data_IF_589867721583
#
_entry.id   IF_589867721583
#
_cell.length_a   1.000
_cell.length_b   1.000
_cell.length_c   1.000
_cell.angle_alpha   90.00
_cell.angle_beta   90.00
_cell.angle_gamma   90.00
#
_symmetry.space_group_name_H-M   'P 1'
#
loop_
_entity.id
_entity.type
_entity.pdbx_description
1 polymer ?
#
# COMPACT_ATOMS: atom_id res chain seq x y z
N UNK A 1 -6.56 52.75 -53.82
CA UNK A 1 -5.69 53.71 -53.70
C UNK A 1 -5.67 53.52 -51.71
N UNK A 2 -4.84 53.00 -51.10
CA UNK A 2 -3.62 52.70 -51.11
C UNK A 2 -2.75 54.24 -50.31
N UNK A 3 -1.63 53.42 -49.14
CA UNK A 3 -0.81 53.99 -48.45
C UNK A 3 -1.21 53.95 -47.25
N UNK A 4 -0.79 52.19 -46.41
CA UNK A 4 0.37 51.74 -46.39
C UNK A 4 1.61 53.34 -45.43
N UNK A 5 1.94 52.46 -44.44
CA UNK A 5 3.63 52.74 -43.90
C UNK A 5 2.90 52.43 -42.21
N UNK A 6 3.80 50.92 -41.53
CA UNK A 6 4.69 50.36 -41.59
C UNK A 6 6.04 50.65 -40.55
N UNK A 7 6.37 50.36 -39.82
CA UNK A 7 7.39 50.41 -38.68
C UNK A 7 7.27 50.13 -37.60
N UNK A 8 7.60 49.03 -36.99
CA UNK A 8 8.91 48.05 -37.41
C UNK A 8 8.82 47.21 -36.21
N UNK A 9 9.61 45.77 -36.30
CA UNK A 9 9.98 44.78 -35.51
C UNK A 9 11.48 45.17 -35.31
N UNK A 10 11.66 45.09 -34.08
CA UNK A 10 12.88 44.38 -33.38
C UNK A 10 13.01 42.96 -32.39
N UNK A 11 14.08 42.50 -32.79
CA UNK A 11 14.45 41.07 -32.45
C UNK A 11 15.38 40.94 -31.33
N UNK A 12 15.78 40.91 -30.56
CA UNK A 12 17.33 40.68 -29.83
C UNK A 12 17.50 38.84 -28.71
N UNK A 13 17.34 38.16 -29.45
CA UNK A 13 18.44 37.12 -29.54
C UNK A 13 18.16 36.34 -27.70
N UNK A 14 18.23 34.99 -28.13
CA UNK A 14 18.37 33.77 -27.30
C UNK A 14 19.65 33.83 -26.80
N UNK A 15 19.75 32.80 -25.78
CA UNK A 15 21.15 32.22 -24.93
C UNK A 15 20.49 30.83 -24.23
N UNK A 16 20.31 30.03 -25.00
CA UNK A 16 20.41 28.44 -24.51
C UNK A 16 21.63 28.56 -24.19
N UNK A 17 21.93 27.93 -22.88
CA UNK A 17 23.53 26.86 -23.22
C UNK A 17 22.98 25.87 -22.55
N UNK A 18 23.54 24.55 -23.57
CA UNK A 18 22.99 23.56 -24.03
C UNK A 18 24.71 22.75 -23.43
N UNK A 19 24.10 21.50 -23.02
CA UNK A 19 24.97 20.60 -22.02
C UNK A 19 26.18 20.15 -23.49
N UNK A 20 27.20 20.05 -23.10
CA UNK A 20 27.75 18.64 -23.83
C UNK A 20 28.75 18.05 -23.33
N UNK A 21 28.03 17.09 -22.81
CA UNK A 21 28.48 15.84 -22.26
C UNK A 21 29.75 15.06 -23.70
N UNK A 22 31.19 15.01 -23.40
CA UNK A 22 31.94 13.79 -24.06
C UNK A 22 32.64 12.89 -23.68
N UNK A 23 32.45 11.79 -23.70
CA UNK A 23 33.53 10.60 -23.48
C UNK A 23 34.23 10.73 -24.70
N UNK A 24 35.59 10.42 -24.12
CA UNK A 24 36.69 10.06 -25.02
C UNK A 24 37.51 9.43 -24.08
N UNK A 25 38.00 7.78 -24.89
CA UNK A 25 38.75 7.08 -23.93
C UNK A 25 40.04 7.34 -23.73
N UNK A 26 40.78 6.67 -22.93
CA UNK A 26 42.34 6.19 -22.76
C UNK A 26 43.78 6.59 -23.33
N UNK A 27 44.27 6.61 -21.95
CA UNK A 27 45.92 6.73 -22.23
C UNK A 27 46.36 5.98 -21.25
N UNK A 28 47.28 5.04 -20.85
CA UNK A 28 47.62 5.23 -19.68
C UNK A 28 49.24 5.63 -20.19
N UNK A 29 50.21 6.43 -18.89
CA UNK A 29 51.24 6.67 -18.75
C UNK A 29 51.28 6.69 -17.51
N UNK A 30 52.15 6.22 -16.88
CA UNK A 30 53.17 6.19 -15.55
C UNK A 30 54.00 7.36 -15.44
N UNK A 31 54.17 8.09 -14.51
CA UNK A 31 55.80 7.88 -13.51
C UNK A 31 55.25 9.45 -12.41
N UNK A 32 55.97 8.72 -11.28
CA UNK A 32 55.10 9.29 -10.34
C UNK A 32 56.22 11.04 -9.95
N UNK A 33 56.09 12.18 -9.62
CA UNK A 33 57.21 12.29 -7.95
C UNK A 33 55.95 13.00 -7.38
N UNK A 34 55.94 12.81 -6.16
CA UNK A 34 55.78 12.93 -4.66
C UNK A 34 55.78 14.98 -4.19
N UNK A 35 54.59 15.30 -3.95
CA UNK A 35 54.05 16.63 -3.13
C UNK A 35 53.27 16.96 -2.62
N UNK A 36 53.28 16.86 -1.27
CA UNK A 36 52.59 16.73 -0.31
C UNK A 36 51.35 18.34 -0.29
N UNK A 37 50.19 17.54 -0.14
CA UNK A 37 49.21 18.44 -0.06
C UNK A 37 48.76 18.00 1.47
N UNK A 38 48.67 19.37 2.08
CA UNK A 38 48.14 19.06 3.25
C UNK A 38 46.56 18.58 3.65
N UNK A 39 46.20 17.77 4.31
CA UNK A 39 44.87 17.37 4.16
C UNK A 39 44.55 18.58 5.31
N UNK A 40 43.72 19.62 4.81
CA UNK A 40 43.00 20.73 5.66
C UNK A 40 41.80 19.65 5.78
N UNK A 41 41.61 18.79 6.67
CA UNK A 41 40.18 18.58 6.75
C UNK A 41 39.62 19.67 7.21
N UNK A 42 38.66 20.02 6.04
CA UNK A 42 37.46 20.56 6.35
C UNK A 42 36.59 19.78 6.65
N UNK A 43 35.92 20.77 8.15
CA UNK A 43 34.95 19.64 9.30
C UNK A 43 33.77 20.66 8.63
N UNK A 44 33.88 20.13 7.46
CA UNK A 44 32.15 19.62 6.77
C UNK A 44 30.81 19.25 7.72
N UNK A 45 31.47 19.55 8.93
CA UNK A 45 30.45 19.54 10.01
C UNK A 45 29.24 20.55 9.77
N UNK A 46 28.16 20.28 9.16
CA UNK A 46 26.97 20.86 8.79
C UNK A 46 26.44 21.69 10.43
N UNK A 47 26.28 22.80 10.11
CA UNK A 47 26.02 23.81 11.43
C UNK A 47 24.49 23.43 11.99
N UNK A 48 24.84 22.60 13.34
CA UNK A 48 23.52 21.92 14.04
C UNK A 48 22.32 22.49 13.45
N UNK A 49 21.88 23.86 13.40
CA UNK A 49 20.92 24.45 13.19
C UNK A 49 20.07 24.16 11.58
N UNK A 50 20.94 23.84 10.49
CA UNK A 50 20.78 22.51 9.08
C UNK A 50 20.29 21.65 9.50
N UNK A 51 20.11 20.96 10.56
CA UNK A 51 19.95 19.32 10.39
C UNK A 51 17.76 19.33 10.88
N UNK A 52 17.41 20.43 9.99
CA UNK A 52 15.71 19.79 9.84
C UNK A 52 15.80 19.04 8.82
N UNK A 53 14.80 18.28 9.23
CA UNK A 53 14.74 16.95 8.80
C UNK A 53 13.79 17.44 7.34
N UNK A 54 13.89 16.80 6.23
CA UNK A 54 13.51 17.68 4.43
C UNK A 54 11.74 17.01 5.31
N UNK A 55 11.10 15.93 5.88
CA UNK A 55 9.74 15.76 6.28
C UNK A 55 9.40 17.19 7.22
N UNK A 56 10.18 17.48 8.61
CA UNK A 56 9.96 18.88 8.70
C UNK A 56 9.52 20.14 8.01
N UNK A 57 10.30 20.65 7.38
CA UNK A 57 10.46 21.46 6.56
C UNK A 57 9.29 21.35 5.16
N UNK A 58 9.12 20.35 4.67
CA UNK A 58 7.86 19.86 3.90
C UNK A 58 6.95 20.20 4.86
N UNK A 59 6.59 19.76 5.74
CA UNK A 59 5.29 19.92 7.00
C UNK A 59 5.34 21.37 7.59
N UNK A 60 6.26 22.19 7.89
CA UNK A 60 6.06 23.29 7.33
C UNK A 60 5.58 24.19 6.35
N UNK A 61 5.97 23.83 5.30
CA UNK A 61 6.02 24.74 4.14
C UNK A 61 3.89 24.35 3.93
N UNK A 62 4.20 22.91 3.86
CA UNK A 62 2.17 22.65 3.67
C UNK A 62 1.40 23.48 4.85
N UNK A 63 1.67 23.39 5.91
CA UNK A 63 0.84 23.99 7.28
C UNK A 63 1.23 25.88 6.97
N UNK A 64 1.85 26.64 6.36
CA UNK A 64 1.88 27.72 5.51
C UNK A 64 1.10 27.66 4.61
N UNK A 65 0.95 26.51 3.21
CA UNK A 65 -0.20 26.78 2.57
C UNK A 65 -1.36 26.64 2.73
N UNK A 66 -2.04 25.54 3.56
CA UNK A 66 -2.79 25.21 4.47
C UNK A 66 -3.45 26.72 4.96
N UNK A 67 -2.97 27.13 5.81
CA UNK A 67 -3.24 28.65 6.09
C UNK A 67 -3.73 29.30 5.82
N UNK A 68 -2.67 29.79 4.51
CA UNK A 68 -2.97 30.78 3.49
C UNK A 68 -4.42 30.49 2.58
N UNK A 69 -4.80 29.54 2.16
CA UNK A 69 -5.69 28.61 1.33
C UNK A 69 -6.87 28.72 2.32
N UNK A 70 -6.98 28.34 3.56
CA UNK A 70 -7.77 28.27 4.55
C UNK A 70 -8.28 29.75 4.79
N UNK A 71 -7.54 30.68 4.51
CA UNK A 71 -7.37 32.13 4.85
C UNK A 71 -8.49 32.75 3.66
N UNK A 72 -8.47 31.92 2.21
CA UNK A 72 -8.56 32.35 1.01
C UNK A 72 -10.03 31.76 1.26
N UNK A 73 -10.89 30.28 1.65
CA UNK A 73 -11.95 30.02 2.00
C UNK A 73 -12.62 30.78 2.73
N UNK A 74 -12.13 31.64 2.89
CA UNK A 74 -13.68 33.06 4.06
C UNK A 74 -13.90 33.83 2.90
N UNK A 75 -13.23 33.93 1.91
CA UNK A 75 -13.68 35.45 1.40
C UNK A 75 -14.06 34.27 0.14
N UNK A 76 -13.88 32.96 0.04
CA UNK A 76 -14.65 32.34 -1.50
C UNK A 76 -14.44 30.83 -0.95
N UNK A 77 -15.59 30.53 -0.08
CA UNK A 77 -15.98 29.29 0.43
C UNK A 77 -16.61 28.28 -0.69
N UNK A 78 -17.02 29.08 -1.71
CA UNK A 78 -17.38 28.00 -2.45
C UNK A 78 -16.33 28.11 -3.91
N UNK A 79 -15.44 28.32 -4.14
CA UNK A 79 -14.33 27.90 -4.97
C UNK A 79 -13.80 26.60 -5.03
N UNK A 80 -14.02 25.97 -6.06
CA UNK A 80 -13.72 24.73 -6.15
C UNK A 80 -12.07 25.00 -6.10
N UNK A 81 -11.59 25.34 -6.73
CA UNK A 81 -9.56 25.76 -6.78
C UNK A 81 -9.24 26.00 -5.32
N UNK A 82 -9.97 26.72 -4.46
CA UNK A 82 -9.70 26.78 -3.48
C UNK A 82 -9.50 25.54 -2.70
N UNK A 83 -10.96 24.76 -2.45
CA UNK A 83 -10.93 23.63 -1.85
C UNK A 83 -10.38 22.33 -2.26
N UNK A 84 -9.62 22.09 -3.83
CA UNK A 84 -9.30 21.03 -4.03
C UNK A 84 -7.96 21.72 -3.81
N UNK A 85 -7.25 22.54 -3.21
CA UNK A 85 -6.10 22.66 -2.95
C UNK A 85 -5.93 22.80 -1.39
N UNK A 86 -6.71 23.13 -0.90
CA UNK A 86 -6.72 22.56 0.44
C UNK A 86 -6.92 20.63 0.93
N UNK A 87 -7.59 20.05 -0.22
CA UNK A 87 -7.40 18.76 -0.12
C UNK A 87 -6.24 18.09 -0.24
N UNK A 88 -5.53 18.54 -1.65
CA UNK A 88 -4.24 18.46 -1.83
C UNK A 88 -3.58 18.58 -0.64
N UNK A 89 -3.17 19.69 0.05
CA UNK A 89 -2.12 19.76 1.14
C UNK A 89 -2.22 18.74 2.20
N UNK A 90 -4.06 18.29 2.28
CA UNK A 90 -4.26 17.25 3.87
C UNK A 90 -3.70 16.08 3.07
N UNK A 91 -3.82 16.19 1.41
CA UNK A 91 -3.35 14.21 1.19
C UNK A 91 -1.60 14.34 1.68
N UNK A 92 -0.49 15.80 1.44
CA UNK A 92 0.29 15.36 0.98
C UNK A 92 0.85 15.51 2.99
N UNK A 93 0.14 16.25 3.66
CA UNK A 93 0.58 16.38 5.15
C UNK A 93 0.61 14.99 5.64
N UNK A 94 -0.85 13.78 5.54
CA UNK A 94 -0.75 12.68 5.68
C UNK A 94 0.29 12.07 4.84
N UNK A 95 0.68 12.05 4.06
CA UNK A 95 1.64 11.42 3.59
C UNK A 95 2.80 11.40 3.96
N UNK A 96 2.99 12.86 4.78
CA UNK A 96 4.44 12.76 5.53
C UNK A 96 4.49 12.64 6.89
N UNK A 97 3.08 12.62 7.68
CA UNK A 97 2.77 12.00 9.17
C UNK A 97 2.72 10.64 8.89
N UNK A 98 2.35 9.96 7.80
CA UNK A 98 2.85 8.67 7.77
C UNK A 98 3.96 7.88 7.69
N UNK A 99 4.97 8.80 6.98
CA UNK A 99 5.93 8.86 6.44
C UNK A 99 7.22 8.45 7.69
N UNK A 100 6.59 9.65 8.68
CA UNK A 100 7.03 9.85 10.17
C UNK A 100 6.31 8.84 11.18
N UNK A 101 5.51 7.94 10.93
CA UNK A 101 5.12 6.73 12.01
C UNK A 101 4.24 7.41 12.26
N UNK A 102 3.74 8.38 12.29
CA UNK A 102 2.60 9.42 13.53
C UNK A 102 1.25 8.86 12.18
N UNK A 103 0.81 7.39 12.01
CA UNK A 103 -0.43 6.96 11.65
C UNK A 103 -1.78 7.80 11.59
N UNK A 104 -1.49 7.79 13.29
CA UNK A 104 -3.10 8.78 13.68
C UNK A 104 -3.35 9.79 13.42
N UNK A 105 -2.44 10.53 13.20
CA UNK A 105 -2.27 12.34 12.27
C UNK A 105 -2.50 12.28 10.99
N UNK A 106 -1.77 11.09 10.70
CA UNK A 106 -1.89 11.06 8.59
C UNK A 106 -4.13 10.60 8.72
N UNK A 107 -4.29 9.74 9.24
CA UNK A 107 -5.38 9.25 9.19
C UNK A 107 -6.18 10.41 9.34
N UNK A 108 -6.23 11.44 10.23
CA UNK A 108 -6.98 12.48 10.43
C UNK A 108 -6.77 13.22 9.37
N UNK A 109 -5.55 13.53 8.38
CA UNK A 109 -5.71 14.53 7.69
C UNK A 109 -6.04 13.96 6.52
N UNK A 110 -6.01 12.70 5.78
CA UNK A 110 -6.45 11.96 4.63
C UNK A 110 -8.04 11.78 4.05
N UNK A 111 -8.71 11.65 6.55
CA UNK A 111 -9.76 11.72 5.79
C UNK A 111 -10.74 13.38 5.78
N UNK A 112 -10.00 14.22 6.49
CA UNK A 112 -10.04 15.73 5.81
C UNK A 112 -10.35 16.47 4.90
N UNK A 113 -9.10 15.50 3.72
CA UNK A 113 -9.12 15.45 2.18
C UNK A 113 -10.65 15.01 1.73
N UNK A 114 -10.57 13.63 2.43
CA UNK A 114 -12.07 13.16 1.71
C UNK A 114 -13.10 14.08 1.95
N UNK A 115 -13.57 14.11 3.20
CA UNK A 115 -14.32 15.47 3.15
C UNK A 115 -14.96 16.59 2.60
N UNK A 116 -13.53 17.59 1.68
CA UNK A 116 -13.42 18.38 1.21
C UNK A 116 -13.81 17.99 -0.42
N UNK A 117 -12.95 17.12 -0.76
CA UNK A 117 -13.23 16.05 -2.21
C UNK A 117 -14.49 16.04 -2.51
N UNK A 118 -15.56 14.98 -1.31
CA UNK A 118 -16.76 15.17 -1.29
C UNK A 118 -17.53 16.21 -1.58
N UNK A 119 -17.60 17.36 -1.10
CA UNK A 119 -17.93 18.65 -1.31
C UNK A 119 -17.59 19.22 -2.75
N UNK A 120 -17.24 18.47 -3.89
CA UNK A 120 -16.85 18.90 -4.66
C UNK A 120 -17.73 18.49 -6.31
N UNK A 121 -17.84 18.91 -6.88
CA UNK A 121 -19.28 18.95 -7.85
C UNK A 121 -18.47 18.94 -9.28
N UNK A 122 -17.65 18.74 -9.55
CA UNK A 122 -17.09 18.69 -10.61
C UNK A 122 -16.78 17.02 -10.89
N UNK A 123 -16.72 16.50 -12.17
CA UNK A 123 -16.26 14.79 -12.51
C UNK A 123 -14.66 14.66 -11.80
N UNK A 124 -13.64 15.82 -11.79
CA UNK A 124 -12.33 15.54 -11.62
C UNK A 124 -12.52 15.02 -9.96
N UNK A 125 -13.49 15.16 -9.38
CA UNK A 125 -13.47 15.18 -7.91
C UNK A 125 -13.31 13.06 -7.76
N UNK A 126 -13.74 12.38 -8.39
CA UNK A 126 -13.47 10.97 -8.66
C UNK A 126 -12.24 10.81 -8.56
N UNK A 127 -11.23 11.44 -9.28
CA UNK A 127 -9.97 10.74 -9.16
C UNK A 127 -9.21 11.47 -7.93
N UNK A 128 -9.24 12.11 -7.18
CA UNK A 128 -9.32 13.04 -6.13
C UNK A 128 -9.17 12.29 -4.76
N UNK A 129 -10.49 11.60 -5.01
CA UNK A 129 -11.91 10.80 -4.04
C UNK A 129 -10.43 8.89 -4.51
N UNK A 130 -10.13 8.60 -5.27
CA UNK A 130 -9.74 7.36 -5.56
C UNK A 130 -8.03 7.14 -5.35
N UNK A 131 -7.33 8.39 -5.28
CA UNK A 131 -5.72 8.86 -4.31
C UNK A 131 -6.42 8.63 -2.67
N UNK A 132 -7.51 9.38 -2.59
CA UNK A 132 -7.44 9.61 -0.88
C UNK A 132 -7.99 8.55 -0.19
N UNK A 133 -8.72 7.54 -1.04
CA UNK A 133 -9.42 6.51 -0.26
C UNK A 133 -8.28 5.30 -0.22
N UNK A 134 -7.23 5.00 -1.77
CA UNK A 134 -6.60 4.48 -1.78
C UNK A 134 -5.42 4.90 -0.58
N UNK A 135 -4.80 5.75 -0.12
CA UNK A 135 -4.09 5.86 0.87
C UNK A 135 -4.76 6.27 2.17
N UNK A 136 -6.06 6.05 2.25
CA UNK A 136 -6.89 5.71 3.79
C UNK A 136 -6.50 4.37 4.02
N UNK A 137 -7.20 3.24 3.01
CA UNK A 137 -6.34 1.69 2.62
C UNK A 137 -5.28 1.37 3.43
N UNK A 138 -4.16 2.23 2.91
CA UNK A 138 -2.58 2.02 3.19
C UNK A 138 -2.56 2.33 4.91
N UNK A 139 -3.17 3.76 5.02
CA UNK A 139 -2.84 3.65 6.24
C UNK A 139 -3.57 2.85 7.42
N UNK A 140 -5.13 2.14 7.38
CA UNK A 140 -5.49 1.12 7.83
C UNK A 140 -4.76 0.05 7.96
N UNK A 141 -4.39 -0.47 7.18
CA UNK A 141 -3.29 -1.26 7.26
C UNK A 141 -2.08 -1.34 7.89
N UNK A 142 -1.54 -0.56 7.52
CA UNK A 142 -0.15 0.03 8.86
C UNK A 142 -0.93 -0.03 10.19
N UNK A 143 -2.05 0.14 10.41
CA UNK A 143 -2.83 0.58 11.89
C UNK A 143 -2.98 -0.83 12.36
N UNK A 144 -3.38 -1.95 11.35
CA UNK A 144 -4.04 -3.08 11.54
C UNK A 144 -5.50 -3.00 11.72
N UNK A 145 -6.42 -2.14 10.96
CA UNK A 145 -7.87 -1.97 11.00
C UNK A 145 -7.68 -2.66 9.32
N UNK A 146 -7.54 -4.05 9.18
CA UNK A 146 -8.08 -4.70 7.91
C UNK A 146 -9.48 -4.57 7.65
N UNK A 147 -10.37 -4.78 8.36
CA UNK A 147 -11.80 -4.55 7.43
C UNK A 147 -11.61 -3.09 7.01
N UNK A 148 -11.27 -2.15 7.68
CA UNK A 148 -11.74 -0.29 7.24
C UNK A 148 -10.18 -0.59 6.25
N UNK A 149 -9.64 -0.75 6.16
CA UNK A 149 -8.92 -1.30 4.75
C UNK A 149 -9.19 -1.47 3.47
N UNK A 150 -9.93 -2.53 4.05
CA UNK A 150 -10.82 -3.67 2.37
C UNK A 150 -11.61 -2.52 2.01
N UNK A 151 -12.85 -1.91 3.13
CA UNK A 151 -13.90 -0.97 2.48
C UNK A 151 -13.17 0.42 1.75
N UNK A 152 -12.05 0.91 2.27
CA UNK A 152 -11.34 1.95 1.72
C UNK A 152 -10.92 1.34 0.24
N UNK A 153 -9.82 0.65 0.06
CA UNK A 153 -9.98 0.08 -0.94
C UNK A 153 -11.05 -0.35 -2.00
N UNK A 154 -12.52 -0.58 -1.31
CA UNK A 154 -13.56 -0.63 -2.24
C UNK A 154 -14.04 0.50 -2.83
N UNK A 155 -14.30 1.54 -2.40
CA UNK A 155 -13.90 2.89 -2.52
C UNK A 155 -12.76 4.15 -3.10
N UNK A 156 -12.07 3.30 -3.59
CA UNK A 156 -11.38 3.20 -4.01
C UNK A 156 -11.25 2.71 -5.80
N UNK A 157 -11.62 1.78 -5.93
CA UNK A 157 -11.69 1.11 -7.15
C UNK A 157 -13.35 2.14 -7.66
N UNK A 158 -14.28 1.96 -6.73
CA UNK A 158 -15.56 2.67 -7.00
C UNK A 158 -15.16 4.07 -7.71
N UNK A 159 -14.56 4.92 -6.85
CA UNK A 159 -14.28 5.89 -7.39
C UNK A 159 -13.23 6.13 -8.64
N UNK A 160 -12.32 5.22 -9.23
CA UNK A 160 -11.54 4.83 -10.42
C UNK A 160 -13.09 4.40 -11.41
N UNK A 161 -13.96 3.68 -11.54
CA UNK A 161 -15.00 3.31 -12.03
C UNK A 161 -15.54 4.75 -12.09
N UNK A 162 -16.50 5.50 -11.35
CA UNK A 162 -16.69 6.83 -12.09
C UNK A 162 -15.90 7.66 -12.45
N UNK A 163 -14.62 7.54 -12.00
CA UNK A 163 -14.12 8.80 -13.23
C UNK A 163 -13.86 8.07 -14.31
N UNK A 164 -13.71 6.82 -14.88
CA UNK A 164 -13.35 5.87 -16.29
C UNK A 164 -15.05 6.36 -16.66
N UNK A 165 -16.25 6.38 -16.12
CA UNK A 165 -17.55 6.38 -16.54
C UNK A 165 -17.87 7.72 -17.05
N UNK A 166 -17.15 8.95 -16.69
CA UNK A 166 -17.43 10.13 -16.78
C UNK A 166 -16.08 10.70 -17.97
N UNK A 167 -14.91 10.35 -18.26
CA UNK A 167 -14.20 10.27 -18.96
C UNK A 167 -14.63 9.59 -20.79
N UNK A 168 -15.01 10.96 -21.48
CA UNK A 168 -16.01 10.75 -23.00
C UNK A 168 -14.85 11.25 -23.74
N UNK A 169 -14.66 10.74 -24.98
CA UNK A 169 -14.05 11.51 -26.10
C UNK A 169 -12.79 10.80 -26.74
N UNK A 170 -12.14 10.03 -27.60
CA UNK A 170 -11.30 9.76 -28.31
C UNK A 170 -9.79 10.61 -27.62
N UNK A 171 -9.83 12.10 -27.14
CA UNK A 171 -8.63 12.35 -26.99
C UNK A 171 -8.68 11.80 -25.05
N UNK A 172 -9.26 11.31 -24.28
CA UNK A 172 -9.41 10.90 -23.11
C UNK A 172 -8.78 9.35 -22.97
N UNK A 173 -8.62 8.63 -24.44
CA UNK A 173 -8.49 7.21 -24.30
C UNK A 173 -6.83 7.16 -23.19
N UNK A 174 -6.28 7.82 -23.72
CA UNK A 174 -4.77 7.37 -22.88
C UNK A 174 -5.14 8.02 -21.56
N UNK A 175 -6.02 8.86 -20.77
CA UNK A 175 -6.24 8.74 -19.55
C UNK A 175 -7.21 7.83 -19.06
N UNK A 176 -8.13 7.39 -19.80
CA UNK A 176 -8.72 5.98 -19.52
C UNK A 176 -8.41 4.35 -19.37
N UNK A 177 -7.01 4.69 -20.15
CA UNK A 177 -6.24 3.68 -20.02
C UNK A 177 -5.16 3.28 -18.90
N UNK A 178 -4.74 4.37 -18.17
CA UNK A 178 -4.03 4.45 -17.35
C UNK A 178 -4.80 4.47 -16.09
N UNK A 179 -6.36 4.60 -15.82
CA UNK A 179 -7.01 4.45 -14.98
C UNK A 179 -7.39 3.14 -14.60
N UNK A 180 -7.35 2.18 -16.02
CA UNK A 180 -7.82 0.94 -16.32
C UNK A 180 -6.48 0.40 -15.48
N UNK A 181 -5.13 0.63 -15.97
CA UNK A 181 -4.00 -0.01 -15.60
C UNK A 181 -3.70 0.37 -13.72
N UNK A 182 -4.42 1.14 -13.04
CA UNK A 182 -4.25 1.05 -11.43
C UNK A 182 -5.65 0.42 -10.78
N UNK A 183 -6.34 0.12 -11.65
CA UNK A 183 -7.59 -1.18 -11.27
C UNK A 183 -6.80 -2.63 -10.26
N UNK A 184 -5.88 -3.48 -11.49
CA UNK A 184 -5.33 -4.71 -10.82
C UNK A 184 -4.55 -4.31 -9.16
N UNK A 185 -3.71 -3.21 -9.33
CA UNK A 185 -3.35 -2.79 -8.21
C UNK A 185 -3.78 -2.53 -6.91
N UNK A 186 -4.47 -2.02 -7.31
CA UNK A 186 -5.54 -1.64 -5.59
C UNK A 186 -6.74 -3.19 -5.34
N UNK A 187 -6.60 -4.01 -6.66
CA UNK A 187 -7.49 -4.82 -6.09
C UNK A 187 -6.13 -6.00 -5.26
N UNK A 188 -4.96 -6.13 -5.79
CA UNK A 188 -4.32 -6.96 -5.05
C UNK A 188 -3.86 -6.33 -3.52
N UNK A 189 -3.87 -4.98 -3.23
CA UNK A 189 -3.53 -4.42 -2.09
C UNK A 189 -5.00 -4.55 -1.42
N UNK A 190 -6.55 -4.54 -1.79
CA UNK A 190 -7.40 -5.18 -1.17
C UNK A 190 -7.62 -6.35 -0.83
N UNK A 191 -7.04 -7.17 -1.72
CA UNK A 191 -7.21 -8.56 -1.46
C UNK A 191 -5.87 -9.29 -0.71
N UNK A 192 -4.78 -8.51 0.03
CA UNK A 192 -3.81 -8.70 1.10
C UNK A 192 -4.31 -8.20 2.14
N UNK A 193 -5.31 -7.11 1.94
CA UNK A 193 -6.05 -6.65 3.27
C UNK A 193 -6.85 -7.47 3.86
N UNK A 194 -7.76 -8.55 2.98
CA UNK A 194 -8.39 -9.59 3.65
C UNK A 194 -8.09 -10.66 4.01
N UNK A 195 -6.57 -11.24 3.25
CA UNK A 195 -5.87 -12.20 3.56
C UNK A 195 -5.43 -11.91 5.15
N UNK A 196 -5.11 -10.67 5.34
CA UNK A 196 -4.45 -10.28 6.83
C UNK A 196 -5.77 -10.53 7.88
N UNK A 197 -6.98 -9.64 7.50
CA UNK A 197 -8.03 -10.07 8.33
C UNK A 197 -8.21 -11.03 8.39
N UNK A 198 -8.05 -12.11 7.90
CA UNK A 198 -8.54 -13.68 8.03
C UNK A 198 -7.51 -14.02 9.15
N UNK A 199 -6.33 -13.81 8.38
CA UNK A 199 -5.22 -14.49 9.86
C UNK A 199 -5.54 -13.51 11.21
N UNK A 200 -5.69 -12.38 10.78
CA UNK A 200 -5.99 -11.79 12.58
C UNK A 200 -7.03 -12.49 13.16
N UNK A 201 -8.36 -12.65 12.54
CA UNK A 201 -9.15 -13.66 12.97
C UNK A 201 -8.82 -15.27 13.43
N UNK A 202 -7.71 -15.71 13.02
CA UNK A 202 -7.01 -17.09 13.57
C UNK A 202 -6.61 -16.88 14.49
N UNK A 203 -5.58 -15.68 14.57
CA UNK A 203 -4.84 -15.75 15.52
C UNK A 203 -5.54 -15.34 16.82
N UNK A 204 -6.71 -14.42 16.67
CA UNK A 204 -7.65 -14.23 17.95
C UNK A 204 -7.95 -15.36 18.46
N UNK A 205 -8.66 -16.15 17.68
CA UNK A 205 -9.42 -18.07 17.80
C UNK A 205 -8.21 -18.37 18.64
N UNK A 206 -6.97 -18.64 17.77
CA UNK A 206 -5.98 -19.59 19.13
C UNK A 206 -5.57 -18.53 19.87
N UNK A 207 -5.26 -17.06 20.00
CA UNK A 207 -5.08 -16.92 21.60
C UNK A 207 -6.47 -17.30 22.75
N UNK A 208 -7.38 -17.46 21.94
CA UNK A 208 -8.55 -17.97 23.02
C UNK A 208 -8.34 -19.58 23.59
N UNK A 209 -8.53 -20.00 22.50
CA UNK A 209 -8.16 -21.32 22.71
C UNK A 209 -7.00 -21.80 24.23
N UNK A 210 -5.86 -21.07 23.66
CA UNK A 210 -4.56 -21.11 24.74
C UNK A 210 -4.97 -20.18 26.24
N UNK A 211 -5.89 -19.46 25.61
CA UNK A 211 -5.86 -18.29 27.40
C UNK A 211 -6.97 -19.26 28.41
N UNK A 212 -7.77 -20.15 27.96
CA UNK A 212 -8.45 -20.98 28.48
C UNK A 212 -9.67 -19.91 28.97
N UNK A 213 -10.24 -18.75 28.22
CA UNK A 213 -10.87 -17.88 28.80
C UNK A 213 -12.11 -19.05 27.51
N UNK A 214 -12.38 -19.76 27.15
CA UNK A 214 -13.44 -20.50 26.64
C UNK A 214 -14.18 -21.65 27.71
N UNK A 215 -14.56 -20.88 29.02
CA UNK A 215 -15.85 -21.06 29.68
C UNK A 215 -16.50 -21.14 29.13
N UNK A 216 -17.09 -21.98 28.36
CA UNK A 216 -18.73 -22.69 28.29
C UNK A 216 -18.52 -24.22 28.77
N UNK A 217 -18.90 -24.66 29.13
CA UNK A 217 -19.28 -25.92 30.07
C UNK A 217 -20.51 -25.94 29.12
N UNK A 218 -20.31 -26.91 27.99
CA UNK A 218 -21.32 -28.32 27.53
C UNK A 218 -20.60 -29.67 27.72
N UNK A 219 -19.46 -30.37 28.23
CA UNK A 219 -19.12 -31.51 28.04
C UNK A 219 -20.76 -32.27 28.71
N UNK A 220 -21.63 -32.78 27.76
CA UNK A 220 -22.37 -33.59 27.84
C UNK A 220 -21.47 -34.78 27.78
N UNK A 221 -20.99 -35.50 28.69
CA UNK A 221 -20.60 -36.63 28.83
C UNK A 221 -22.20 -37.54 29.08
N UNK A 222 -21.67 -37.89 27.74
CA UNK A 222 -23.16 -39.24 27.36
C UNK A 222 -22.37 -40.33 28.58
N UNK A 223 -22.56 -40.71 29.57
CA UNK A 223 -22.05 -42.00 30.18
C UNK A 223 -22.84 -43.30 29.10
N UNK A 224 -21.32 -43.32 28.27
CA UNK A 224 -21.75 -44.38 27.76
C UNK A 224 -20.59 -45.81 28.25
N UNK A 225 -20.96 -46.29 28.54
CA UNK A 225 -19.92 -47.67 29.42
C UNK A 225 -18.75 -47.64 28.55
N UNK A 226 -17.30 -47.44 29.08
CA UNK A 226 -16.32 -47.64 28.25
C UNK A 226 -16.08 -49.54 28.08
N UNK A 227 -16.14 -49.85 26.81
CA UNK A 227 -15.63 -51.50 26.76
C UNK A 227 -13.83 -51.17 27.15
N UNK A 228 -13.90 -52.08 27.50
CA UNK A 228 -12.33 -52.97 28.56
C UNK A 228 -11.58 -53.38 27.19
N UNK A 229 -10.97 -52.03 26.56
CA UNK A 229 -9.90 -52.69 25.18
C UNK A 229 -9.27 -53.96 25.41
N UNK A 230 -8.91 -53.86 26.82
CA UNK A 230 -8.12 -55.07 27.52
C UNK A 230 -7.47 -56.34 27.16
N UNK A 231 -8.11 -56.54 25.46
CA UNK A 231 -7.96 -58.17 25.44
C UNK A 231 -7.44 -57.94 23.78
N UNK A 232 -7.09 -56.63 23.47
CA UNK A 232 -7.07 -56.83 21.44
C UNK A 232 -5.25 -57.44 21.87
N UNK A 233 -4.91 -57.61 22.90
CA UNK A 233 -3.24 -57.99 22.26
C UNK A 233 -3.06 -59.64 21.92
N UNK A 234 -3.00 -59.56 20.49
CA UNK A 234 -3.03 -60.69 19.66
C UNK A 234 -1.32 -60.86 19.77
N UNK A 235 -1.54 -61.77 20.82
CA UNK A 235 0.11 -62.57 20.67
C UNK A 235 0.55 -63.16 19.83
N UNK A 236 1.43 -62.63 18.57
CA UNK A 236 1.77 -63.11 17.53
C UNK A 236 3.17 -63.89 17.65
N UNK A 237 2.49 -65.20 17.74
CA UNK A 237 3.56 -66.74 18.05
C UNK A 237 4.28 -66.60 16.50
N UNK A 238 5.39 -67.00 16.74
CA UNK A 238 6.55 -66.92 15.15
C UNK A 238 6.29 -68.41 14.73
N UNK A 239 6.45 -68.10 13.74
CA UNK A 239 5.90 -70.13 12.34
C UNK A 239 7.56 -69.56 12.65
N UNK A 240 8.30 -71.06 12.76
CA UNK A 240 9.17 -71.53 12.08
C UNK A 240 9.10 -73.20 11.90
N UNK A 241 9.29 -74.08 10.39
CA UNK A 241 9.61 -74.80 10.03
C UNK A 241 8.76 -75.54 10.07
N UNK A 242 8.11 -76.62 9.42
CA UNK A 242 8.13 -77.74 7.92
C UNK A 242 7.98 -79.11 8.19
N UNK A 243 7.44 -79.66 7.42
CA UNK A 243 7.55 -80.97 7.35
C UNK A 243 6.43 -81.61 8.05
N UNK A 244 5.55 -83.21 8.04
CA UNK A 244 5.44 -83.45 6.41
C UNK A 244 3.78 -84.08 6.89
N UNK A 245 3.07 -84.86 5.82
CA UNK A 245 2.81 -85.71 4.77
C UNK A 245 1.73 -86.64 5.41
N UNK A 246 0.52 -87.51 5.09
CA UNK A 246 0.03 -88.25 5.03
C UNK A 246 -0.97 -88.48 5.37
N UNK A 247 -2.03 -88.59 4.99
CA UNK A 247 -2.95 -89.83 5.04
C UNK A 247 -4.63 -90.20 5.51
N UNK A 248 -5.45 -90.84 4.30
CA UNK A 248 -6.57 -91.34 4.76
C UNK A 248 -7.50 -90.81 5.09
N UNK A 249 -9.02 -90.79 4.73
CA UNK A 249 -10.04 -91.41 3.45
C UNK A 249 -11.54 -91.65 4.39
N UNK A 250 -12.50 -91.95 3.10
CA UNK A 250 -13.48 -91.82 3.07
C UNK A 250 -15.05 -90.79 3.80
N UNK A 251 -15.56 -90.97 3.11
CA UNK A 251 -17.10 -91.33 2.49
C UNK A 251 -18.00 -91.42 3.81
N UNK A 252 -19.40 -90.65 4.06
CA UNK A 252 -20.71 -91.16 3.68
C UNK A 252 -21.77 -90.10 3.32
N UNK A 253 -22.35 -89.81 2.66
CA UNK A 253 -23.71 -88.96 2.83
C UNK A 253 -24.30 -90.09 1.89
N UNK A 254 -25.79 -91.07 2.04
CA UNK A 254 -26.45 -91.37 1.50
C UNK A 254 -27.60 -90.47 1.65
N UNK A 255 -28.38 -90.67 0.59
CA UNK A 255 -30.02 -89.83 0.18
C UNK A 255 -29.97 -88.34 -0.70
#
# INVERSE_FOLDING_TARGET
>A
GENDENETIEEEDEEENNAETKEGENGVVKDGVNEQVEAENEDDSIPADENVNDLERAFEILECAHMIYSKMSEDYPTDTRIITRIADIHVMLSDICNENGDHETALTHVLKAIDLQETIHEQQRYRLLAESYYKLGLIYELINKFADAVDSFNKAIDAINQAIKHLDGEDKENEREELISLLPSIETKRNDAKASMADQHLIAQARKILTGTDNTTEAKTTDAPVKDITLNIRHKRPATETENDDDVNKKAKVE
#
